data_IF_715107454576
#
_entry.id   IF_715107454576
#
_cell.length_a   1.000
_cell.length_b   1.000
_cell.length_c   1.000
_cell.angle_alpha   90.00
_cell.angle_beta   90.00
_cell.angle_gamma   90.00
#
_symmetry.space_group_name_H-M   'P 1'
#
loop_
_entity.id
_entity.type
_entity.pdbx_description
1 polymer ?
#
# COMPACT_ATOMS: atom_id res chain seq x y z
N UNK A 1 -7.16 -7.76 -36.38
CA UNK A 1 -7.33 -6.10 -35.63
C UNK A 1 -8.11 -6.48 -34.62
N UNK A 2 -8.96 -7.70 -34.61
CA UNK A 2 -9.95 -8.01 -32.99
C UNK A 2 -8.87 -8.22 -31.84
N UNK A 3 -7.27 -8.99 -32.02
CA UNK A 3 -6.95 -8.65 -31.10
C UNK A 3 -6.09 -7.53 -30.01
N UNK A 4 -5.24 -6.57 -31.22
CA UNK A 4 -5.46 -5.18 -30.59
C UNK A 4 -6.63 -4.53 -29.87
N UNK A 5 -8.15 -4.83 -30.61
CA UNK A 5 -9.32 -4.63 -29.52
C UNK A 5 -9.33 -5.16 -28.43
N UNK A 6 -8.84 -6.76 -28.52
CA UNK A 6 -8.86 -7.26 -27.39
C UNK A 6 -7.81 -6.55 -26.16
N UNK A 7 -6.70 -6.25 -26.35
CA UNK A 7 -5.80 -5.78 -25.38
C UNK A 7 -6.28 -4.29 -25.16
N UNK A 8 -6.37 -3.77 -25.93
CA UNK A 8 -7.18 -2.23 -25.22
C UNK A 8 -7.74 -2.20 -24.80
N UNK A 9 -9.38 -3.33 -24.86
CA UNK A 9 -10.22 -3.50 -23.80
C UNK A 9 -9.80 -3.76 -22.12
N UNK A 10 -8.65 -4.73 -22.17
CA UNK A 10 -8.32 -5.29 -20.92
C UNK A 10 -7.35 -4.37 -20.33
N UNK A 11 -6.17 -3.33 -20.88
CA UNK A 11 -6.12 -2.19 -20.18
C UNK A 11 -6.79 -0.84 -19.76
N UNK A 12 -8.06 -0.97 -20.91
CA UNK A 12 -8.92 -0.40 -20.20
C UNK A 12 -9.48 -0.73 -18.73
N UNK A 13 -9.85 -1.86 -19.25
CA UNK A 13 -10.67 -2.39 -17.50
C UNK A 13 -9.64 -2.17 -16.74
N UNK A 14 -8.11 -2.58 -16.65
CA UNK A 14 -7.28 -2.55 -15.48
C UNK A 14 -6.90 -1.29 -14.89
N UNK A 15 -7.14 0.10 -16.07
CA UNK A 15 -7.21 1.64 -15.69
C UNK A 15 -8.32 1.99 -14.92
N UNK A 16 -9.35 1.76 -15.58
CA UNK A 16 -10.80 1.78 -14.84
C UNK A 16 -10.50 1.57 -13.84
N UNK A 17 -10.82 0.35 -13.40
CA UNK A 17 -10.54 -0.67 -12.27
C UNK A 17 -9.56 0.23 -10.89
N UNK A 18 -8.60 0.10 -11.86
CA UNK A 18 -7.54 0.60 -10.67
C UNK A 18 -7.64 2.33 -10.20
N UNK A 19 -8.07 3.16 -11.37
CA UNK A 19 -8.97 4.57 -10.84
C UNK A 19 -10.30 4.37 -9.06
N UNK A 20 -10.85 3.08 -10.17
CA UNK A 20 -12.16 3.15 -8.91
C UNK A 20 -11.07 2.66 -7.33
N UNK A 21 -10.34 1.64 -7.66
CA UNK A 21 -9.51 1.18 -6.22
C UNK A 21 -9.06 2.90 -5.54
N UNK A 22 -8.22 3.33 -6.50
CA UNK A 22 -7.42 4.60 -5.92
C UNK A 22 -8.37 5.35 -5.53
N UNK A 23 -9.69 5.37 -5.85
CA UNK A 23 -10.97 6.57 -4.90
C UNK A 23 -11.06 5.87 -3.90
N UNK A 24 -11.43 4.59 -4.13
CA UNK A 24 -11.85 3.99 -2.58
C UNK A 24 -10.59 4.24 -1.05
N UNK A 25 -9.33 3.62 -1.87
CA UNK A 25 -8.64 4.60 -1.06
C UNK A 25 -8.83 6.18 -0.63
N UNK A 26 -9.07 7.09 -1.02
CA UNK A 26 -8.75 8.09 -0.60
C UNK A 26 -10.01 8.27 0.14
N UNK A 27 -11.19 7.94 0.19
CA UNK A 27 -12.51 7.48 1.16
C UNK A 27 -12.13 7.07 2.29
N UNK A 28 -11.06 5.71 2.33
CA UNK A 28 -11.17 5.39 3.01
C UNK A 28 -10.18 5.99 4.16
N UNK A 29 -9.33 6.93 3.37
CA UNK A 29 -8.39 8.09 4.47
C UNK A 29 -9.30 9.11 4.98
N UNK A 30 -10.72 9.25 4.53
CA UNK A 30 -11.24 10.29 5.24
C UNK A 30 -12.64 9.64 6.11
N UNK A 31 -12.22 8.68 6.32
CA UNK A 31 -13.33 7.53 6.90
C UNK A 31 -14.65 7.19 6.85
N UNK A 32 -15.11 7.26 5.42
CA UNK A 32 -16.26 7.60 4.14
C UNK A 32 -16.13 6.07 3.86
N UNK A 33 -16.44 5.18 4.88
CA UNK A 33 -16.55 3.51 4.28
C UNK A 33 -17.63 3.59 3.74
N UNK A 34 -18.71 3.99 3.75
CA UNK A 34 -19.79 3.89 2.32
C UNK A 34 -19.23 4.19 0.95
N UNK A 35 -18.72 5.15 0.75
CA UNK A 35 -17.86 5.65 -0.12
C UNK A 35 -17.25 4.67 -1.16
N UNK A 36 -16.13 4.55 0.13
CA UNK A 36 -15.03 3.60 -0.01
C UNK A 36 -15.57 2.20 -0.79
N UNK A 37 -16.72 1.70 0.27
CA UNK A 37 -17.09 0.19 -0.08
C UNK A 37 -17.48 0.28 -1.58
N UNK A 38 -18.07 1.35 -2.09
CA UNK A 38 -19.09 1.69 -3.18
C UNK A 38 -18.23 1.35 -4.08
N UNK A 39 -16.58 2.52 -3.92
CA UNK A 39 -15.82 2.05 -4.80
C UNK A 39 -15.01 0.90 -5.23
N UNK A 40 -14.55 -0.15 -3.80
CA UNK A 40 -14.05 -1.05 -3.92
C UNK A 40 -15.03 -2.04 -5.20
N UNK A 41 -16.23 -2.02 -4.79
CA UNK A 41 -17.88 -3.08 -5.60
C UNK A 41 -17.52 -2.84 -7.03
N UNK A 42 -18.08 -1.16 -6.99
CA UNK A 42 -17.73 -0.76 -8.53
C UNK A 42 -16.44 -1.63 -9.28
N UNK A 43 -15.25 -1.17 -8.34
CA UNK A 43 -13.98 -2.07 -9.19
C UNK A 43 -14.11 -3.91 -9.57
N UNK A 44 -14.91 -4.41 -8.55
CA UNK A 44 -14.84 -5.67 -8.79
C UNK A 44 -15.91 -5.93 -10.05
N UNK A 45 -17.27 -5.21 -10.01
CA UNK A 45 -18.05 -5.27 -10.98
C UNK A 45 -17.32 -5.33 -12.56
N UNK A 46 -16.51 -4.19 -12.50
CA UNK A 46 -15.65 -4.24 -13.76
C UNK A 46 -14.85 -5.68 -14.69
N UNK A 47 -14.30 -5.84 -13.67
CA UNK A 47 -13.25 -7.21 -13.46
C UNK A 47 -14.34 -8.14 -14.32
N UNK A 48 -15.09 -8.61 -13.52
CA UNK A 48 -16.27 -9.43 -13.46
C UNK A 48 -16.89 -9.45 -14.67
N UNK A 49 -17.21 -7.98 -15.42
CA UNK A 49 -17.63 -7.83 -16.62
C UNK A 49 -17.10 -7.78 -17.44
N UNK A 50 -15.85 -7.90 -17.18
CA UNK A 50 -14.80 -8.42 -18.50
C UNK A 50 -14.68 -9.61 -18.55
N UNK A 51 -14.30 -10.21 -17.21
CA UNK A 51 -14.30 -11.75 -17.22
C UNK A 51 -15.77 -12.55 -17.74
N UNK A 52 -16.53 -11.72 -17.55
CA UNK A 52 -17.84 -12.69 -18.09
C UNK A 52 -18.25 -12.44 -19.63
N UNK A 53 -17.96 -11.58 -19.81
CA UNK A 53 -18.54 -10.89 -20.99
C UNK A 53 -17.50 -10.34 -22.27
N UNK A 54 -16.61 -10.44 -21.74
CA UNK A 54 -15.23 -9.68 -22.72
C UNK A 54 -13.58 -10.58 -22.88
N UNK A 55 -13.78 -11.57 -22.44
CA UNK A 55 -12.70 -12.43 -21.87
C UNK A 55 -12.66 -13.38 -22.89
N UNK A 56 -12.04 -13.34 -23.47
CA UNK A 56 -12.42 -14.45 -24.93
C UNK A 56 -12.22 -15.63 -24.59
N UNK A 57 -12.41 -16.96 -24.70
CA UNK A 57 -12.83 -18.60 -23.93
C UNK A 57 -11.37 -19.36 -24.12
N UNK A 58 -10.81 -18.98 -25.23
CA UNK A 58 -9.48 -19.43 -25.31
C UNK A 58 -8.06 -18.47 -25.63
N UNK A 59 -8.29 -17.40 -25.43
CA UNK A 59 -7.28 -16.57 -25.64
C UNK A 59 -5.99 -16.94 -24.40
N UNK A 60 -5.11 -17.33 -24.75
CA UNK A 60 -3.71 -17.51 -24.00
C UNK A 60 -3.18 -16.39 -24.16
N UNK A 61 -2.96 -15.99 -23.31
CA UNK A 61 -1.44 -14.93 -23.24
C UNK A 61 -0.40 -15.06 -24.13
N UNK A 62 -0.33 -14.53 -25.13
CA UNK A 62 0.76 -14.70 -26.00
C UNK A 62 2.61 -13.07 -25.81
N UNK A 63 1.78 -12.60 -25.09
CA UNK A 63 3.15 -11.44 -24.91
C UNK A 63 3.34 -11.62 -23.45
N UNK A 64 4.66 -10.97 -22.98
CA UNK A 64 4.64 -11.18 -21.39
C UNK A 64 4.02 -10.52 -21.03
N UNK A 65 4.16 -8.67 -21.53
CA UNK A 65 3.08 -7.61 -21.00
C UNK A 65 1.60 -8.22 -21.05
N UNK A 66 0.84 -8.92 -21.93
CA UNK A 66 -0.47 -9.51 -21.64
C UNK A 66 -0.73 -9.98 -20.34
N UNK A 67 0.70 -11.32 -20.62
CA UNK A 67 0.39 -12.24 -19.18
C UNK A 67 0.40 -11.35 -17.82
N UNK A 68 1.39 -10.34 -17.77
CA UNK A 68 1.62 -9.51 -16.96
C UNK A 68 0.15 -8.43 -16.61
N UNK A 69 -0.35 -7.84 -17.67
CA UNK A 69 -1.49 -7.04 -17.31
C UNK A 69 -2.59 -8.46 -16.89
N UNK A 70 -2.98 -9.52 -17.40
CA UNK A 70 -4.16 -10.19 -16.99
C UNK A 70 -3.36 -10.93 -15.45
N UNK A 71 -2.39 -10.83 -14.70
CA UNK A 71 -2.18 -11.11 -13.40
C UNK A 71 -2.38 -9.79 -12.51
N UNK A 72 -2.02 -8.48 -13.28
CA UNK A 72 -2.18 -7.68 -12.34
C UNK A 72 -3.83 -7.31 -12.69
N UNK A 73 -4.57 -7.48 -13.09
CA UNK A 73 -6.03 -7.78 -13.11
C UNK A 73 -6.65 -8.54 -11.74
N UNK A 74 -5.99 -9.45 -12.14
CA UNK A 74 -6.15 -10.54 -10.79
C UNK A 74 -5.69 -9.88 -9.28
N UNK A 75 -4.56 -9.93 -9.13
CA UNK A 75 -4.26 -9.11 -8.02
C UNK A 75 -4.90 -7.89 -7.66
N UNK A 76 -5.55 -7.20 -8.38
CA UNK A 76 -6.60 -6.19 -8.40
C UNK A 76 -7.77 -6.83 -8.23
N UNK A 77 -8.30 -7.49 -8.61
CA UNK A 77 -9.46 -8.41 -7.98
C UNK A 77 -9.54 -8.67 -6.42
N UNK A 78 -8.17 -9.50 -6.50
CA UNK A 78 -7.66 -10.16 -4.82
C UNK A 78 -7.98 -9.03 -3.87
N UNK A 79 -7.06 -7.90 -4.09
CA UNK A 79 -7.22 -6.31 -2.85
C UNK A 79 -8.88 -5.72 -2.85
N UNK A 80 -9.07 -5.78 -4.07
CA UNK A 80 -11.13 -5.72 -4.17
C UNK A 80 -11.34 -6.11 -2.65
N UNK A 81 -11.38 -7.50 -2.76
CA UNK A 81 -12.32 -8.89 -2.07
C UNK A 81 -11.96 -8.83 -0.55
N UNK A 82 -10.31 -8.75 -0.53
CA UNK A 82 -9.88 -8.79 0.54
C UNK A 82 -9.76 -7.02 1.61
N UNK A 83 -10.15 -6.14 0.61
CA UNK A 83 -10.72 -4.87 1.26
C UNK A 83 -12.05 -4.94 1.51
N UNK A 84 -12.96 -5.28 0.70
CA UNK A 84 -14.46 -5.36 0.97
C UNK A 84 -14.55 -6.08 2.07
N UNK A 85 -13.99 -7.47 2.29
CA UNK A 85 -14.05 -8.50 3.81
C UNK A 85 -13.64 -7.89 5.10
N UNK A 86 -12.55 -6.95 5.12
CA UNK A 86 -12.37 -5.61 6.07
C UNK A 86 -12.90 -5.12 6.33
N UNK A 87 -13.53 -4.59 5.44
CA UNK A 87 -14.99 -2.79 5.66
C UNK A 87 -15.80 -3.46 6.38
N UNK A 88 -16.53 -4.53 5.51
CA UNK A 88 -17.62 -5.64 6.49
C UNK A 88 -17.51 -5.52 7.69
N UNK A 89 -16.19 -6.91 8.13
CA UNK A 89 -15.95 -7.21 9.44
C UNK A 89 -15.97 -6.00 10.52
N UNK A 90 -15.24 -4.80 10.28
CA UNK A 90 -15.12 -3.60 10.72
C UNK A 90 -16.76 -3.00 11.04
N UNK A 91 -17.61 -2.90 10.06
CA UNK A 91 -18.88 -2.63 10.40
C UNK A 91 -19.56 -3.25 11.01
N UNK A 92 -19.22 -4.78 10.90
CA UNK A 92 -20.13 -5.95 11.89
C UNK A 92 -19.59 -5.78 13.34
N UNK A 93 -18.57 -5.53 13.49
CA UNK A 93 -17.82 -5.65 14.84
C UNK A 93 -18.37 -3.70 15.52
N UNK A 94 -18.31 -2.77 15.06
CA UNK A 94 -18.95 -1.65 15.73
C UNK A 94 -20.59 -1.39 15.84
N UNK A 95 -21.22 -2.85 15.20
CA UNK A 95 -22.73 -2.49 15.01
C UNK A 95 -23.33 -3.78 15.79
N UNK A 96 -22.43 -4.75 16.60
CA UNK A 96 -22.43 -5.86 17.31
C UNK A 96 -21.77 -5.11 19.02
N UNK A 97 -20.96 -4.02 18.78
CA UNK A 97 -20.75 -3.18 20.34
C UNK A 97 -21.89 -2.19 20.36
N UNK A 98 -22.62 -1.70 19.47
CA UNK A 98 -23.95 -1.03 19.93
C UNK A 98 -25.09 -2.02 20.22
N UNK A 99 -25.32 -3.18 19.99
CA UNK A 99 -26.51 -4.33 19.89
C UNK A 99 -26.17 -4.89 21.23
N UNK A 100 -25.30 -4.95 21.96
CA UNK A 100 -24.59 -5.90 22.89
C UNK A 100 -25.31 -4.87 24.40
N UNK A 101 -26.38 -5.10 25.33
CA UNK A 101 -26.61 -4.08 26.25
C UNK A 101 -25.27 -4.32 26.74
N UNK A 102 -25.03 -3.08 27.51
CA UNK A 102 -24.27 -2.75 28.76
C UNK A 102 -24.72 -4.02 30.48
N UNK A 103 -23.61 -4.52 30.82
CA UNK A 103 -24.00 -5.48 31.87
C UNK A 103 -25.09 -3.97 32.51
N UNK A 104 -25.71 -4.24 34.09
CA UNK A 104 -26.52 -3.28 34.64
C UNK A 104 -25.50 -2.55 34.97
N UNK A 105 -25.02 -1.12 35.59
CA UNK A 105 -24.43 -0.41 37.09
C UNK A 105 -25.43 -0.41 38.15
N UNK A 106 -24.96 -1.90 38.67
CA UNK A 106 -25.33 -2.10 39.84
C UNK A 106 -25.21 -3.45 40.32
N UNK A 107 -24.36 -3.83 40.68
CA UNK A 107 -23.74 -4.34 42.08
C UNK A 107 -22.28 -3.90 42.67
N UNK A 108 -22.45 -3.26 43.38
CA UNK A 108 -21.14 -2.56 44.12
C UNK A 108 -20.83 -3.70 45.29
N UNK A 109 -19.99 -5.07 44.94
CA UNK A 109 -19.52 -5.41 45.95
C UNK A 109 -18.16 -4.92 46.47
N UNK A 110 -18.41 -3.87 47.16
CA UNK A 110 -17.17 -3.46 48.12
C UNK A 110 -15.89 -3.06 47.36
N UNK A 111 -15.13 -2.13 47.21
CA UNK A 111 -14.38 -1.73 46.65
C UNK A 111 -13.96 -2.19 48.47
N UNK A 112 -12.54 -2.55 48.38
CA UNK A 112 -11.42 -1.69 49.20
C UNK A 112 -10.56 -0.80 48.76
N UNK A 113 -10.89 0.39 49.35
CA UNK A 113 -9.61 1.47 48.45
C UNK A 113 -8.37 0.77 48.24
N UNK A 114 -7.90 0.99 46.52
CA UNK A 114 -7.02 0.69 46.12
C UNK A 114 -6.61 1.58 45.02
N UNK A 115 -5.93 2.28 44.70
CA UNK A 115 -5.99 3.48 43.65
C UNK A 115 -5.93 3.54 41.97
N UNK A 116 -5.90 4.61 41.15
CA UNK A 116 -6.32 4.36 40.04
C UNK A 116 -5.17 4.03 39.51
N UNK A 117 -5.37 3.00 38.41
CA UNK A 117 -4.19 2.35 37.74
C UNK A 117 -4.76 1.06 36.31
N UNK A 118 -4.76 1.00 35.35
CA UNK A 118 -5.22 0.21 34.62
C UNK A 118 -6.62 -0.73 34.20
N UNK A 119 -7.19 -0.52 33.23
CA UNK A 119 -7.70 -1.64 32.38
C UNK A 119 -7.12 -3.09 32.18
N UNK A 120 -8.44 -3.62 32.44
CA UNK A 120 -8.29 -5.20 32.58
C UNK A 120 -8.83 -5.66 31.00
N UNK A 121 -7.75 -6.08 30.33
CA UNK A 121 -8.53 -6.31 28.91
C UNK A 121 -8.91 -8.09 28.86
N UNK A 122 -9.91 -7.83 28.28
CA UNK A 122 -10.65 -9.51 28.23
C UNK A 122 -10.98 -10.22 29.60
N UNK A 123 -12.67 -10.42 29.90
CA UNK A 123 -13.23 -11.56 30.79
C UNK A 123 -12.56 -11.69 32.43
N UNK A 124 -11.75 -11.22 33.08
CA UNK A 124 -11.21 -11.46 33.90
C UNK A 124 -10.34 -12.58 34.08
N UNK A 125 -9.58 -12.85 33.29
CA UNK A 125 -8.52 -13.77 33.07
C UNK A 125 -7.04 -13.44 33.17
N UNK A 126 -6.89 -12.47 32.54
CA UNK A 126 -5.29 -11.39 31.95
C UNK A 126 -5.50 -10.44 33.07
N UNK A 127 -4.98 -10.57 34.38
CA UNK A 127 -3.99 -9.16 34.92
C UNK A 127 -3.12 -8.15 34.10
N UNK A 128 -3.55 -7.09 34.08
CA UNK A 128 -2.89 -6.44 33.18
C UNK A 128 -1.50 -5.85 33.79
N UNK A 129 -0.34 -6.80 33.60
CA UNK A 129 0.76 -6.41 34.04
C UNK A 129 1.50 -5.35 33.24
N UNK A 130 2.23 -4.52 34.16
CA UNK A 130 2.56 -3.26 33.72
C UNK A 130 3.90 -3.97 33.24
N UNK A 131 4.20 -3.20 32.05
CA UNK A 131 5.60 -3.06 31.25
C UNK A 131 6.64 -3.28 32.08
N UNK A 132 6.75 -2.58 33.36
CA UNK A 132 7.90 -2.97 34.61
C UNK A 132 7.86 -4.36 35.15
N UNK A 133 6.93 -5.10 34.92
CA UNK A 133 6.89 -6.25 35.74
C UNK A 133 7.38 -7.39 34.54
N UNK A 134 7.94 -7.14 33.37
CA UNK A 134 8.21 -7.96 32.99
C UNK A 134 9.90 -7.98 32.86
N UNK A 135 10.63 -9.02 33.38
CA UNK A 135 11.99 -9.24 33.14
C UNK A 135 12.57 -8.88 32.03
N UNK A 136 13.81 -7.68 31.88
CA UNK A 136 13.91 -7.60 30.34
C UNK A 136 15.09 -8.22 30.32
N UNK A 137 15.72 -8.97 29.33
CA UNK A 137 16.49 -9.71 28.96
C UNK A 137 17.87 -9.30 29.25
N UNK A 138 19.20 -9.38 29.83
CA UNK A 138 19.92 -8.71 29.61
C UNK A 138 20.63 -8.83 28.41
N UNK A 139 20.50 -8.01 27.44
CA UNK A 139 21.53 -8.16 26.25
C UNK A 139 22.60 -8.50 26.29
N UNK A 140 23.27 -9.61 25.19
CA UNK A 140 24.67 -9.83 25.33
C UNK A 140 25.42 -8.39 25.20
N UNK A 141 26.75 -7.75 25.60
CA UNK A 141 27.25 -7.12 25.70
C UNK A 141 27.93 -6.80 23.93
N UNK A 142 27.43 -5.94 23.06
CA UNK A 142 28.00 -5.83 22.09
C UNK A 142 29.59 -5.03 22.00
N UNK A 143 30.90 -5.80 21.64
CA UNK A 143 31.88 -5.50 21.56
C UNK A 143 32.04 -4.07 20.69
N UNK A 144 32.62 -3.27 21.11
CA UNK A 144 32.90 -1.91 20.36
C UNK A 144 33.70 -2.08 19.23
N UNK A 145 32.84 -1.88 17.82
CA UNK A 145 33.86 -1.53 16.49
C UNK A 145 34.94 -0.34 16.97
N UNK A 146 35.80 -0.82 16.39
CA UNK A 146 36.99 0.25 16.59
C UNK A 146 36.91 1.71 15.54
N UNK A 147 36.77 2.90 16.02
CA UNK A 147 36.96 4.24 15.14
C UNK A 147 37.33 3.88 13.98
N UNK A 148 37.28 4.19 13.27
CA UNK A 148 37.24 4.46 11.68
C UNK A 148 38.24 5.38 11.55
N UNK A 149 39.46 5.60 11.60
CA UNK A 149 40.20 6.43 11.47
C UNK A 149 39.61 7.41 10.01
N UNK A 150 39.12 8.69 10.02
CA UNK A 150 38.97 9.72 9.10
C UNK A 150 39.98 9.85 8.01
N UNK A 151 40.39 9.12 6.95
CA UNK A 151 41.29 9.75 5.82
C UNK A 151 41.08 11.02 5.29
N UNK A 152 41.54 11.95 5.98
CA UNK A 152 41.58 13.39 5.75
C UNK A 152 42.84 13.35 4.36
N UNK A 153 42.07 14.06 2.92
CA UNK A 153 42.44 14.12 1.99
C UNK A 153 41.30 14.67 1.32
N UNK A 154 40.80 15.50 1.15
CA UNK A 154 39.72 16.30 0.22
C UNK A 154 40.56 17.36 -0.27
N UNK A 155 41.02 17.06 -1.42
CA UNK A 155 41.75 17.82 -2.94
C UNK A 155 40.63 18.10 -3.42
N UNK A 156 40.31 19.44 -3.38
CA UNK A 156 39.45 20.38 -4.21
C UNK A 156 40.64 20.67 -5.36
N UNK A 157 40.80 20.61 -6.78
CA UNK A 157 40.85 21.29 -7.32
C UNK A 157 40.54 20.37 -8.88
N UNK A 158 40.76 21.68 -9.62
CA UNK A 158 39.72 21.34 -11.16
C UNK A 158 40.42 20.59 -12.28
N UNK A 159 40.64 21.00 -13.52
CA UNK A 159 40.03 19.71 -14.46
C UNK A 159 41.68 19.76 -15.30
N UNK A 160 42.07 18.28 -15.46
CA UNK A 160 42.33 17.83 -17.12
C UNK A 160 42.65 16.49 -17.15
N UNK A 161 42.58 15.96 -18.13
CA UNK A 161 42.81 14.93 -19.60
C UNK A 161 43.56 13.64 -18.61
N UNK A 162 43.36 12.05 -19.17
CA UNK A 162 43.72 11.15 -19.50
C UNK A 162 44.51 10.14 -19.00
N UNK A 163 43.97 8.62 -18.92
CA UNK A 163 43.70 7.77 -20.33
C UNK A 163 42.18 6.92 -19.76
N UNK A 164 41.29 6.88 -20.70
CA UNK A 164 40.68 5.31 -20.59
C UNK A 164 40.79 4.55 -22.30
N UNK A 165 41.59 3.41 -22.17
CA UNK A 165 41.50 3.00 -23.42
C UNK A 165 40.44 1.97 -23.83
N UNK A 166 39.98 2.49 -24.87
CA UNK A 166 39.19 1.45 -25.51
C UNK A 166 37.52 1.12 -25.23
N UNK A 167 36.78 1.47 -25.45
CA UNK A 167 35.42 0.60 -26.01
C UNK A 167 34.21 1.75 -26.98
N UNK A 168 34.50 1.77 -28.13
CA UNK A 168 33.61 2.51 -29.12
C UNK A 168 32.39 2.24 -28.93
N UNK A 169 31.81 3.70 -28.42
CA UNK A 169 30.59 3.88 -28.51
C UNK A 169 29.45 5.03 -29.11
N UNK A 170 28.63 4.94 -30.27
CA UNK A 170 28.73 6.12 -31.47
C UNK A 170 27.84 7.16 -30.51
N UNK A 171 27.92 8.65 -30.88
CA UNK A 171 27.56 9.87 -30.03
C UNK A 171 26.18 10.22 -31.02
N UNK A 172 25.02 9.88 -29.81
CA UNK A 172 23.82 10.79 -30.61
C UNK A 172 23.91 11.98 -29.68
N UNK A 173 24.21 12.76 -31.07
CA UNK A 173 24.19 14.56 -30.64
C UNK A 173 22.49 15.21 -30.54
N UNK A 174 23.13 15.39 -28.98
CA UNK A 174 21.34 16.30 -28.54
C UNK A 174 21.82 17.66 -29.41
N UNK A 175 20.87 18.16 -30.23
CA UNK A 175 20.61 19.24 -31.16
C UNK A 175 19.81 19.84 -30.13
N UNK A 176 19.70 21.20 -29.97
CA UNK A 176 19.36 22.55 -29.15
C UNK A 176 18.19 22.84 -29.10
N UNK A 177 17.12 23.55 -28.46
CA UNK A 177 15.87 23.86 -28.55
C UNK A 177 16.30 25.11 -28.69
N UNK A 178 14.98 25.83 -29.85
CA UNK A 178 15.03 26.79 -30.48
C UNK A 178 14.03 27.89 -29.74
N UNK A 179 14.59 29.03 -29.02
CA UNK A 179 13.85 30.03 -28.69
C UNK A 179 12.64 30.78 -28.66
N UNK A 180 12.03 30.60 -27.75
CA UNK A 180 11.06 31.64 -27.47
C UNK A 180 10.46 32.39 -28.28
N UNK A 181 9.27 33.26 -28.13
CA UNK A 181 8.57 34.18 -29.02
C UNK A 181 8.84 35.80 -28.90
N UNK A 182 9.39 36.69 -30.01
CA UNK A 182 9.51 37.95 -29.54
C UNK A 182 7.84 38.93 -29.17
N UNK A 183 7.94 39.77 -28.65
CA UNK A 183 6.49 40.69 -28.57
C UNK A 183 6.77 41.84 -29.35
N UNK A 184 5.69 41.71 -30.30
CA UNK A 184 5.84 43.39 -30.74
C UNK A 184 4.90 44.50 -30.21
N UNK A 185 5.69 45.89 -31.24
CA UNK A 185 5.28 47.32 -30.23
C UNK A 185 3.83 47.21 -30.33
#
# INVERSE_FOLDING_TARGET
MLRNRALAVLQKTYDDSYLSCSTAIYYEGQGNEIEAMRHWRAALDQIYDYNANRAPPAYGPRTDTEKALQEALKQLELQCKERIDLLEALRISRQEEMTTPQPPPGKLTKRPSIPEGRGSLGQGTITAMQYSELSRPTLPHRPSQPRRTSSELAIVDGPSTHLDPNMAFPSLSRSASPGGPALPP
#
